data_IF_497208855070
#
_entry.id   IF_497208855070
#
_cell.length_a   1.000
_cell.length_b   1.000
_cell.length_c   1.000
_cell.angle_alpha   90.00
_cell.angle_beta   90.00
_cell.angle_gamma   90.00
#
_symmetry.space_group_name_H-M   'P 1'
#
loop_
_entity.id
_entity.type
_entity.pdbx_description
1 polymer ?
#
# COMPACT_ATOMS: atom_id res chain seq x y z
N UNK A 1 80.31 25.89 -57.71
CA UNK A 1 79.55 26.87 -58.92
C UNK A 1 78.44 27.66 -58.33
N UNK A 2 79.07 28.54 -57.40
CA UNK A 2 79.63 30.01 -58.03
C UNK A 2 78.24 30.31 -59.12
N UNK A 3 77.71 31.43 -58.96
CA UNK A 3 77.71 32.55 -59.27
C UNK A 3 77.36 33.61 -58.34
N UNK A 4 77.91 34.67 -57.54
CA UNK A 4 77.84 35.82 -56.53
C UNK A 4 77.78 36.70 -57.90
N UNK A 5 76.81 37.73 -57.39
CA UNK A 5 77.09 39.59 -57.34
C UNK A 5 76.35 40.67 -57.76
N UNK A 6 76.10 41.16 -56.77
CA UNK A 6 75.52 42.62 -55.96
C UNK A 6 74.38 42.96 -56.70
N UNK A 7 73.54 43.91 -56.39
CA UNK A 7 73.61 45.30 -56.18
C UNK A 7 72.77 46.12 -55.23
N UNK A 8 73.69 46.67 -54.72
CA UNK A 8 73.22 47.78 -53.30
C UNK A 8 71.99 48.39 -53.28
N UNK A 9 71.27 48.54 -52.23
CA UNK A 9 71.11 49.95 -51.33
C UNK A 9 69.84 49.87 -51.68
N UNK A 10 68.75 50.72 -50.78
CA UNK A 10 68.40 51.98 -50.36
C UNK A 10 66.22 51.36 -50.94
N UNK A 11 65.78 50.26 -49.92
CA UNK A 11 64.41 50.78 -49.56
C UNK A 11 64.23 49.84 -48.45
N UNK A 12 64.42 50.10 -47.19
CA UNK A 12 64.42 49.58 -45.80
C UNK A 12 62.99 51.13 -45.49
N UNK A 13 61.79 51.02 -45.47
CA UNK A 13 61.18 51.92 -44.63
C UNK A 13 59.55 51.54 -45.26
N UNK A 14 59.64 50.63 -45.68
CA UNK A 14 57.65 50.19 -46.48
C UNK A 14 57.17 49.03 -46.20
N UNK A 15 57.84 47.93 -45.75
CA UNK A 15 57.20 46.41 -45.77
C UNK A 15 56.89 46.33 -44.38
N UNK A 16 57.43 47.46 -43.49
CA UNK A 16 57.17 46.84 -42.05
C UNK A 16 55.60 47.38 -41.08
N UNK A 17 54.74 47.75 -41.92
CA UNK A 17 53.70 48.59 -41.51
C UNK A 17 52.37 48.56 -42.38
N UNK A 18 52.25 47.59 -43.08
CA UNK A 18 50.89 47.40 -43.74
C UNK A 18 50.91 45.46 -43.36
N UNK A 19 51.80 44.56 -43.17
CA UNK A 19 51.73 43.40 -41.94
C UNK A 19 50.84 43.68 -40.79
N UNK A 20 51.39 44.10 -40.15
CA UNK A 20 50.85 44.76 -38.61
C UNK A 20 48.96 44.76 -38.52
N UNK A 21 48.51 45.50 -39.47
CA UNK A 21 47.39 46.03 -39.15
C UNK A 21 46.38 44.93 -39.55
N UNK A 22 46.93 44.07 -40.67
CA UNK A 22 46.22 42.82 -41.09
C UNK A 22 46.10 41.97 -40.20
N UNK A 23 47.99 41.57 -39.62
CA UNK A 23 47.37 40.69 -38.34
C UNK A 23 46.99 41.07 -37.04
N UNK A 24 46.62 42.41 -36.80
CA UNK A 24 45.66 42.52 -35.73
C UNK A 24 43.87 42.78 -35.92
N UNK A 25 43.69 42.91 -37.12
CA UNK A 25 42.37 42.76 -37.57
C UNK A 25 42.10 41.17 -38.02
N UNK A 26 42.98 40.23 -38.20
CA UNK A 26 42.60 38.48 -38.39
C UNK A 26 43.00 38.18 -36.79
N UNK A 27 43.41 38.37 -36.42
CA UNK A 27 43.43 38.04 -34.87
C UNK A 27 42.52 38.46 -33.69
N UNK A 28 41.67 39.56 -34.21
CA UNK A 28 40.59 40.08 -33.68
C UNK A 28 39.16 39.40 -33.98
N UNK A 29 39.19 38.41 -35.18
CA UNK A 29 38.44 37.69 -36.37
C UNK A 29 38.52 36.54 -35.19
N UNK A 30 39.38 35.84 -35.10
CA UNK A 30 39.82 34.48 -34.67
C UNK A 30 39.08 34.37 -32.89
N UNK A 31 39.55 36.01 -32.11
CA UNK A 31 38.99 36.04 -30.82
C UNK A 31 37.77 36.09 -30.79
N UNK A 32 36.96 36.65 -31.76
CA UNK A 32 35.57 36.52 -31.91
C UNK A 32 34.97 35.01 -32.35
N UNK A 33 35.40 34.50 -32.96
CA UNK A 33 34.93 33.06 -33.39
C UNK A 33 35.05 32.20 -32.54
N UNK A 34 36.63 32.49 -31.50
CA UNK A 34 36.66 31.84 -30.24
C UNK A 34 35.60 31.94 -29.34
N UNK A 35 35.07 32.93 -29.20
CA UNK A 35 33.53 33.95 -28.12
C UNK A 35 32.69 33.39 -28.47
N UNK A 36 32.80 33.10 -29.80
CA UNK A 36 30.86 32.44 -30.42
C UNK A 36 31.32 30.05 -30.11
N UNK A 37 32.06 30.34 -30.16
CA UNK A 37 32.42 28.61 -29.92
C UNK A 37 32.29 28.60 -28.36
N UNK A 38 32.70 29.36 -27.94
CA UNK A 38 32.71 28.96 -26.33
C UNK A 38 31.23 29.76 -25.69
N UNK A 39 30.44 30.30 -25.97
CA UNK A 39 28.97 30.35 -25.70
C UNK A 39 27.86 29.13 -26.68
N UNK A 40 28.66 29.03 -27.67
CA UNK A 40 27.77 27.30 -28.11
C UNK A 40 27.90 26.21 -27.40
N UNK A 41 29.08 26.14 -26.39
CA UNK A 41 29.32 25.22 -25.97
C UNK A 41 28.83 25.06 -24.38
N UNK A 42 29.27 26.42 -23.89
CA UNK A 42 29.19 26.75 -22.49
C UNK A 42 29.55 28.29 -22.19
N UNK A 43 28.02 28.45 -21.75
CA UNK A 43 28.01 30.25 -21.57
C UNK A 43 28.54 30.25 -20.38
N UNK A 44 28.42 29.44 -19.49
CA UNK A 44 29.13 29.97 -17.83
C UNK A 44 30.74 30.52 -17.71
N UNK A 45 31.84 29.55 -19.17
CA UNK A 45 32.99 29.42 -18.80
C UNK A 45 33.33 31.12 -19.13
N UNK A 46 33.23 32.15 -19.58
CA UNK A 46 34.05 33.13 -19.70
C UNK A 46 32.49 34.38 -19.65
N UNK A 47 32.53 35.29 -18.72
CA UNK A 47 31.81 36.85 -18.83
C UNK A 47 30.15 37.10 -18.83
N UNK A 48 29.44 37.76 -19.38
CA UNK A 48 28.02 37.51 -19.13
C UNK A 48 27.56 37.05 -20.31
N UNK A 49 26.17 35.96 -20.01
CA UNK A 49 26.22 35.63 -20.77
C UNK A 49 25.15 36.32 -22.03
N UNK A 50 25.65 35.34 -23.33
CA UNK A 50 24.65 36.09 -24.29
C UNK A 50 22.95 36.24 -24.08
N UNK A 51 22.70 37.24 -24.49
CA UNK A 51 20.98 37.35 -24.46
C UNK A 51 20.62 37.88 -25.93
N UNK A 52 19.41 37.13 -25.97
CA UNK A 52 18.58 37.21 -27.18
C UNK A 52 18.09 39.12 -27.00
N UNK A 53 17.59 39.14 -28.16
CA UNK A 53 16.63 40.69 -28.16
C UNK A 53 15.17 40.59 -27.27
N UNK A 54 14.51 39.63 -26.31
CA UNK A 54 14.06 39.48 -25.08
C UNK A 54 14.67 39.42 -24.06
N UNK A 55 15.84 39.50 -24.22
CA UNK A 55 16.75 39.16 -22.82
C UNK A 55 16.65 38.02 -22.33
N UNK A 56 16.25 36.80 -23.01
CA UNK A 56 16.84 35.69 -22.80
C UNK A 56 18.04 35.15 -22.78
N UNK A 57 18.56 34.16 -22.23
CA UNK A 57 19.60 33.90 -22.12
C UNK A 57 19.83 32.74 -22.99
N UNK A 58 20.59 32.65 -24.19
CA UNK A 58 21.03 31.34 -24.52
C UNK A 58 21.17 30.03 -24.30
N UNK A 59 20.10 28.74 -24.31
CA UNK A 59 21.29 28.05 -23.86
C UNK A 59 22.59 27.06 -24.93
N UNK A 60 23.19 26.72 -24.14
CA UNK A 60 24.43 26.21 -24.69
C UNK A 60 24.14 24.43 -24.61
N UNK A 61 24.78 23.98 -25.16
CA UNK A 61 25.05 22.69 -25.47
C UNK A 61 25.22 21.74 -24.35
N UNK A 62 25.73 22.66 -23.02
CA UNK A 62 26.13 21.64 -21.59
C UNK A 62 25.21 22.25 -21.10
N UNK A 63 24.40 23.40 -21.75
CA UNK A 63 22.93 23.31 -20.93
C UNK A 63 21.62 22.65 -21.45
N UNK A 64 21.53 21.77 -22.59
CA UNK A 64 20.76 21.02 -22.96
C UNK A 64 21.24 19.56 -22.25
N UNK A 65 22.38 19.40 -21.72
CA UNK A 65 22.60 18.20 -21.37
C UNK A 65 22.61 18.02 -19.90
N UNK A 66 22.49 19.24 -19.45
CA UNK A 66 22.68 19.19 -17.83
C UNK A 66 21.45 19.90 -17.06
N UNK A 67 21.33 20.32 -16.12
CA UNK A 67 20.54 21.12 -15.33
C UNK A 67 19.36 20.24 -14.94
N UNK A 68 18.00 20.62 -14.34
CA UNK A 68 17.01 20.09 -14.29
C UNK A 68 15.82 19.86 -15.55
N UNK A 69 16.33 20.54 -16.88
CA UNK A 69 15.44 20.79 -17.90
C UNK A 69 16.51 19.65 -18.98
N UNK A 70 17.78 19.32 -18.41
CA UNK A 70 18.45 18.76 -19.66
C UNK A 70 18.47 17.05 -19.89
N UNK A 71 18.75 17.07 -20.99
CA UNK A 71 18.64 15.57 -21.73
C UNK A 71 18.14 14.59 -20.84
N UNK A 72 19.29 14.28 -19.75
CA UNK A 72 19.53 13.10 -19.36
C UNK A 72 18.27 13.11 -17.88
N UNK A 73 17.75 14.53 -17.35
CA UNK A 73 16.76 14.05 -16.61
C UNK A 73 15.73 14.51 -17.13
N UNK A 74 15.42 14.68 -17.95
CA UNK A 74 14.01 15.03 -18.67
C UNK A 74 13.58 13.62 -19.70
N UNK A 75 14.51 12.99 -20.31
CA UNK A 75 14.44 12.39 -21.61
C UNK A 75 14.59 10.73 -21.10
N UNK A 76 16.23 10.90 -20.51
CA UNK A 76 16.78 9.59 -19.66
C UNK A 76 15.94 9.07 -18.82
N UNK A 77 15.72 10.01 -17.52
CA UNK A 77 15.79 9.16 -16.44
C UNK A 77 13.63 9.02 -16.27
N UNK A 78 13.04 10.72 -16.62
CA UNK A 78 12.07 10.77 -16.68
C UNK A 78 11.01 10.65 -18.17
N UNK A 79 10.20 9.52 -18.60
CA UNK A 79 9.47 9.93 -19.42
C UNK A 79 7.95 9.59 -19.72
N UNK A 80 7.42 10.32 -20.73
CA UNK A 80 5.73 10.29 -20.66
C UNK A 80 5.51 8.94 -21.53
N UNK A 81 4.81 8.20 -20.94
CA UNK A 81 4.91 6.56 -21.05
C UNK A 81 2.92 6.87 -21.58
N UNK A 82 3.11 5.88 -22.69
CA UNK A 82 1.85 5.48 -23.03
C UNK A 82 1.00 4.38 -22.14
N UNK A 83 -0.05 4.12 -22.75
CA UNK A 83 -0.93 2.95 -21.62
C UNK A 83 -0.95 3.37 -20.19
N UNK A 84 -1.01 4.57 -20.01
CA UNK A 84 -0.95 5.16 -18.63
C UNK A 84 -2.54 6.03 -18.58
N UNK A 85 -3.34 6.03 -17.48
CA UNK A 85 -3.95 6.67 -16.89
C UNK A 85 -3.93 7.55 -15.61
N UNK A 86 -4.46 8.51 -15.31
CA UNK A 86 -4.81 9.13 -13.91
C UNK A 86 -6.08 9.44 -13.38
N UNK A 87 -6.76 9.26 -12.28
CA UNK A 87 -7.82 9.33 -11.43
C UNK A 87 -7.83 9.52 -10.28
N UNK A 88 -8.68 10.49 -9.47
CA UNK A 88 -8.90 10.54 -7.63
C UNK A 88 -8.88 9.40 -7.43
N UNK A 89 -8.35 9.04 -6.05
CA UNK A 89 -8.49 8.00 -5.22
C UNK A 89 -10.23 7.92 -4.37
N UNK A 90 -11.23 6.63 -4.27
CA UNK A 90 -11.77 6.49 -2.99
C UNK A 90 -11.57 5.29 -2.52
N UNK A 91 -11.99 5.25 -1.19
CA UNK A 91 -11.71 4.23 -0.43
C UNK A 91 -13.14 3.02 -0.94
N UNK A 92 -12.65 1.95 -1.22
CA UNK A 92 -12.90 0.76 -1.56
C UNK A 92 -13.12 -0.75 -0.56
N UNK A 93 -13.67 -0.28 0.82
CA UNK A 93 -13.51 -1.20 2.17
C UNK A 93 -14.33 -2.55 1.38
N UNK A 94 -14.74 -3.05 0.02
CA UNK A 94 -15.30 -4.13 -0.24
C UNK A 94 -14.53 -4.92 -0.73
N UNK A 95 -13.16 -4.52 -1.51
CA UNK A 95 -12.03 -4.93 -2.28
C UNK A 95 -11.29 -5.69 -1.32
N UNK A 96 -10.94 -6.67 -2.24
CA UNK A 96 -9.56 -7.81 -1.42
C UNK A 96 -8.37 -7.04 -1.50
N UNK A 97 -7.54 -6.96 -0.72
CA UNK A 97 -5.88 -6.74 -0.64
C UNK A 97 -5.21 -6.32 -1.93
N UNK A 98 -5.24 -7.54 -2.65
CA UNK A 98 -4.94 -7.65 -4.49
C UNK A 98 -5.49 -6.48 -5.44
N UNK A 99 -6.85 -6.39 -5.13
CA UNK A 99 -7.82 -6.16 -6.21
C UNK A 99 -7.68 -4.11 -6.24
N UNK A 100 -8.12 -3.46 -7.23
CA UNK A 100 -8.39 -2.18 -7.30
C UNK A 100 -9.44 -2.23 -7.87
N UNK A 101 -10.46 -0.70 -7.72
CA UNK A 101 -11.30 -0.58 -9.00
C UNK A 101 -11.09 0.60 -10.00
N UNK A 102 -11.42 -0.27 -10.98
CA UNK A 102 -10.78 1.14 -12.21
C UNK A 102 -11.82 1.40 -12.78
N UNK A 103 -11.80 2.73 -13.28
CA UNK A 103 -13.55 3.06 -13.47
C UNK A 103 -13.24 2.66 -15.33
N UNK A 104 -14.58 3.07 -15.67
CA UNK A 104 -14.98 2.00 -17.24
C UNK A 104 -14.58 3.15 -17.95
N UNK A 105 -14.72 4.42 -17.97
CA UNK A 105 -13.52 5.37 -18.63
C UNK A 105 -12.27 5.03 -19.14
N UNK A 106 -11.22 4.97 -18.18
CA UNK A 106 -10.25 4.99 -18.21
C UNK A 106 -9.91 3.43 -18.71
N UNK A 107 -10.60 2.39 -17.89
CA UNK A 107 -10.61 0.94 -18.57
C UNK A 107 -10.67 0.59 -19.81
N UNK A 108 -11.70 1.59 -20.58
CA UNK A 108 -11.62 1.15 -22.18
C UNK A 108 -10.97 1.63 -22.83
N UNK A 109 -10.47 2.66 -22.37
CA UNK A 109 -8.97 3.64 -23.08
C UNK A 109 -7.38 2.25 -23.07
N UNK A 110 -7.95 2.45 -21.68
CA UNK A 110 -6.28 1.26 -21.42
C UNK A 110 -6.20 0.11 -22.25
N UNK A 111 -7.63 -0.93 -22.22
CA UNK A 111 -7.52 -2.09 -22.78
C UNK A 111 -7.97 -1.81 -24.23
N UNK A 112 -8.03 -0.65 -25.02
CA UNK A 112 -7.93 -0.67 -26.24
C UNK A 112 -8.24 -1.64 -27.21
N UNK A 113 -7.29 -1.58 -27.35
CA UNK A 113 -6.23 -2.72 -28.62
C UNK A 113 -6.64 -4.01 -28.03
N UNK A 114 -6.46 -4.78 -26.81
CA UNK A 114 -7.08 -6.16 -26.38
C UNK A 114 -8.40 -6.28 -26.65
N UNK A 115 -9.46 -5.38 -26.36
CA UNK A 115 -10.78 -5.69 -26.54
C UNK A 115 -11.46 -5.42 -28.11
N UNK A 116 -10.66 -4.72 -28.70
CA UNK A 116 -10.50 -4.98 -30.22
C UNK A 116 -10.06 -6.08 -30.84
N UNK A 117 -9.46 -6.63 -30.60
CA UNK A 117 -8.46 -7.94 -30.91
C UNK A 117 -9.67 -9.07 -30.74
N UNK A 118 -10.42 -8.98 -29.44
CA UNK A 118 -11.30 -10.01 -28.56
C UNK A 118 -12.40 -9.93 -29.48
N UNK A 119 -12.82 -8.78 -29.55
CA UNK A 119 -14.01 -8.50 -30.67
C UNK A 119 -14.04 -8.80 -32.15
N UNK A 120 -12.61 -8.76 -32.13
CA UNK A 120 -12.74 -9.65 -33.42
C UNK A 120 -12.60 -11.41 -33.51
N UNK A 121 -11.97 -11.70 -32.32
CA UNK A 121 -12.06 -13.13 -32.32
C UNK A 121 -13.38 -14.07 -32.31
N UNK A 122 -14.02 -13.19 -31.50
CA UNK A 122 -15.58 -13.26 -31.18
C UNK A 122 -16.04 -13.16 -32.18
N UNK A 123 -16.05 -13.00 -33.21
CA UNK A 123 -16.59 -12.84 -34.26
C UNK A 123 -18.06 -11.43 -34.26
N UNK A 124 -17.64 -10.66 -33.42
CA UNK A 124 -18.68 -9.66 -32.73
C UNK A 124 -18.33 -8.45 -33.69
N UNK A 125 -17.17 -8.33 -34.10
CA UNK A 125 -16.72 -7.59 -35.21
C UNK A 125 -16.05 -7.99 -36.50
N UNK A 126 -15.83 -7.47 -37.89
CA UNK A 126 -15.36 -8.01 -39.14
C UNK A 126 -13.90 -7.12 -38.84
N UNK A 127 -13.78 -6.46 -38.50
CA UNK A 127 -12.63 -5.32 -38.66
C UNK A 127 -11.99 -4.40 -37.81
N UNK A 128 -10.46 -3.63 -37.33
CA UNK A 128 -10.70 -3.38 -36.14
C UNK A 128 -11.14 -2.01 -36.66
N UNK A 129 -11.47 -1.31 -38.06
CA UNK A 129 -12.59 -0.02 -38.16
C UNK A 129 -14.20 -0.38 -37.21
N UNK A 130 -14.52 -1.20 -37.54
CA UNK A 130 -16.09 -1.32 -37.29
C UNK A 130 -15.91 -1.86 -35.51
N UNK A 131 -14.58 -2.36 -35.00
CA UNK A 131 -14.96 -2.74 -33.50
C UNK A 131 -14.38 -1.28 -32.80
N UNK A 132 -13.42 -0.11 -33.56
CA UNK A 132 -12.97 1.05 -32.97
C UNK A 132 -14.59 2.11 -32.65
N UNK A 133 -15.27 1.76 -34.53
CA UNK A 133 -16.44 2.57 -34.17
C UNK A 133 -17.45 1.72 -33.11
N UNK A 134 -17.72 0.60 -33.13
CA UNK A 134 -18.56 -0.57 -32.24
C UNK A 134 -17.97 0.02 -30.42
N UNK A 135 -16.88 0.50 -29.96
CA UNK A 135 -16.81 0.90 -28.73
C UNK A 135 -17.15 1.52 -28.39
N UNK A 136 -16.92 3.05 -29.82
CA UNK A 136 -17.18 4.68 -29.19
C UNK A 136 -18.84 4.76 -29.33
N UNK A 137 -19.57 4.06 -30.10
CA UNK A 137 -21.08 4.13 -30.44
C UNK A 137 -21.69 3.65 -29.25
N UNK A 138 -21.03 2.21 -28.84
CA UNK A 138 -21.98 1.23 -28.38
C UNK A 138 -21.41 1.29 -26.63
N UNK A 139 -20.92 2.02 -26.19
CA UNK A 139 -19.86 2.21 -24.77
C UNK A 139 -21.22 1.82 -24.08
N UNK A 140 -22.39 2.00 -24.52
CA UNK A 140 -23.40 1.24 -23.41
C UNK A 140 -23.95 0.11 -23.65
N UNK A 141 -23.36 -0.57 -24.49
CA UNK A 141 -24.21 -2.28 -24.58
C UNK A 141 -23.44 -3.03 -23.73
N UNK A 142 -24.01 -4.40 -22.80
CA UNK A 142 -23.57 -5.02 -22.08
C UNK A 142 -22.44 -5.81 -22.42
N UNK A 143 -22.45 -6.04 -23.71
CA UNK A 143 -21.49 -7.17 -24.56
C UNK A 143 -20.01 -6.85 -24.37
N UNK A 144 -19.79 -5.47 -24.16
CA UNK A 144 -18.35 -4.43 -24.36
C UNK A 144 -17.70 -4.78 -22.83
N UNK A 145 -19.17 -4.88 -22.00
CA UNK A 145 -18.19 -4.75 -20.49
C UNK A 145 -18.69 -5.96 -20.29
N UNK A 146 -18.60 -7.24 -20.32
CA UNK A 146 -18.23 -8.36 -20.66
C UNK A 146 -17.14 -8.66 -20.93
N UNK A 147 -16.49 -8.73 -22.17
CA UNK A 147 -15.65 -8.53 -22.63
C UNK A 147 -14.50 -7.99 -22.28
N UNK A 148 -14.36 -6.74 -21.70
CA UNK A 148 -13.53 -6.35 -21.31
C UNK A 148 -13.11 -6.49 -19.46
N UNK A 149 -14.31 -7.14 -19.29
CA UNK A 149 -14.04 -7.84 -17.78
C UNK A 149 -13.11 -9.16 -18.26
N UNK A 150 -13.46 -9.79 -19.03
CA UNK A 150 -12.87 -11.05 -19.57
C UNK A 150 -11.16 -10.75 -19.74
N UNK A 151 -11.08 -9.48 -20.77
CA UNK A 151 -9.78 -9.08 -20.87
C UNK A 151 -8.75 -8.88 -19.35
N UNK A 152 -9.86 -8.09 -19.02
CA UNK A 152 -8.98 -7.55 -17.55
C UNK A 152 -8.64 -8.79 -16.47
N UNK A 153 -9.60 -9.74 -16.89
CA UNK A 153 -9.37 -11.18 -16.01
C UNK A 153 -7.94 -11.46 -16.03
N UNK A 154 -6.76 -11.45 -14.84
CA UNK A 154 -5.53 -12.21 -14.79
C UNK A 154 -4.79 -10.35 -15.52
N UNK A 155 -5.18 -9.67 -16.26
CA UNK A 155 -4.10 -8.89 -16.38
C UNK A 155 -3.96 -7.39 -15.10
N UNK A 156 -2.32 -7.96 -14.62
CA UNK A 156 -2.34 -7.04 -13.79
C UNK A 156 -2.05 -5.11 -14.05
N UNK A 157 -2.31 -4.28 -12.99
CA UNK A 157 -2.39 -2.83 -13.26
C UNK A 157 -1.57 -2.11 -12.21
N UNK A 158 -0.65 -1.54 -12.32
CA UNK A 158 0.25 -0.76 -11.51
C UNK A 158 -0.73 0.65 -11.15
N UNK A 159 -0.60 0.68 -10.00
CA UNK A 159 -0.80 2.12 -9.34
C UNK A 159 0.36 2.49 -8.44
N UNK A 160 0.26 4.06 -8.66
CA UNK A 160 0.99 4.58 -8.52
C UNK A 160 0.90 5.91 -7.80
N UNK A 161 1.43 6.59 -6.41
CA UNK A 161 1.39 7.95 -6.22
C UNK A 161 2.33 8.73 -5.79
N UNK A 162 2.42 10.01 -6.52
CA UNK A 162 3.88 11.09 -6.60
C UNK A 162 3.35 12.14 -5.14
N UNK A 163 4.99 11.88 -4.62
CA UNK A 163 5.98 11.59 -5.09
C UNK A 163 6.30 10.25 -4.45
N UNK A 164 6.59 9.46 -5.12
CA UNK A 164 7.18 7.93 -4.81
C UNK A 164 8.82 8.16 -4.13
N UNK A 165 8.51 8.18 -2.82
CA UNK A 165 9.62 7.94 -1.83
C UNK A 165 10.37 6.54 -1.97
N UNK A 166 9.64 5.57 -1.61
CA UNK A 166 10.22 4.27 -1.89
C UNK A 166 9.45 3.42 -2.51
N UNK A 167 9.83 1.69 -3.04
CA UNK A 167 9.55 0.86 -3.52
C UNK A 167 7.80 0.62 -3.43
N UNK A 168 7.23 0.84 -2.69
CA UNK A 168 5.54 0.92 -2.20
C UNK A 168 4.87 1.57 -2.88
N UNK A 169 5.36 2.68 -3.24
CA UNK A 169 4.61 4.14 -3.68
C UNK A 169 4.62 3.64 -5.04
N UNK A 170 4.85 2.50 -5.45
CA UNK A 170 4.13 1.58 -6.95
C UNK A 170 3.68 0.50 -6.37
N UNK A 171 2.65 -0.28 -6.65
CA UNK A 171 2.04 -1.43 -6.55
C UNK A 171 1.21 -2.32 -7.46
N UNK A 172 1.01 -3.34 -7.97
CA UNK A 172 0.45 -4.43 -8.86
C UNK A 172 -0.96 -4.37 -8.29
N UNK A 173 -1.75 -4.60 -9.14
CA UNK A 173 -3.20 -5.29 -8.53
C UNK A 173 -3.97 -5.83 -9.60
N UNK A 174 -4.74 -6.34 -9.20
CA UNK A 174 -6.10 -7.38 -9.81
C UNK A 174 -6.99 -6.05 -10.18
N UNK A 175 -7.59 -5.80 -11.42
CA UNK A 175 -8.28 -4.42 -11.61
C UNK A 175 -9.87 -5.20 -11.63
N UNK A 176 -10.57 -4.78 -10.66
CA UNK A 176 -12.12 -4.69 -11.22
C UNK A 176 -12.56 -3.39 -11.91
N UNK A 177 -13.87 -3.54 -12.43
CA UNK A 177 -14.60 -2.59 -13.09
C UNK A 177 -15.06 -1.84 -12.21
N UNK A 178 -15.73 -0.89 -12.15
CA UNK A 178 -16.12 0.16 -11.33
C UNK A 178 -17.06 1.31 -12.24
N UNK A 179 -18.38 1.63 -12.09
CA UNK A 179 -19.30 2.49 -12.27
C UNK A 179 -18.39 3.83 -12.73
N UNK A 180 -18.08 4.16 -11.15
CA UNK A 180 -17.91 5.77 -11.14
C UNK A 180 -16.73 5.66 -11.89
N UNK A 181 -15.68 7.24 -11.30
CA UNK A 181 -14.95 7.71 -12.32
C UNK A 181 -13.69 7.95 -11.60
N UNK A 182 -13.84 7.22 -10.40
CA UNK A 182 -12.26 7.68 -9.15
C UNK A 182 -11.76 6.01 -9.14
N UNK A 183 -10.27 6.37 -9.05
CA UNK A 183 -10.22 4.55 -8.76
C UNK A 183 -10.73 4.22 -7.47
N UNK A 184 -11.01 2.92 -7.13
CA UNK A 184 -11.74 2.38 -5.92
C UNK A 184 -9.62 1.68 -5.43
N UNK A 185 -9.53 2.48 -3.72
CA UNK A 185 -7.91 1.59 -3.35
C UNK A 185 -9.03 1.29 -2.29
N UNK A 186 -7.98 0.35 -1.68
CA UNK A 186 -7.88 -0.62 -0.26
C UNK A 186 -7.21 0.65 0.80
N UNK A 187 -8.46 0.39 1.70
CA UNK A 187 -7.69 1.24 2.93
C UNK A 187 -6.18 0.45 3.78
N UNK A 188 -5.58 -0.64 3.29
CA UNK A 188 -4.46 -0.92 4.05
C UNK A 188 -3.18 -0.36 3.38
N UNK A 189 -3.34 -0.47 2.24
CA UNK A 189 -2.78 -0.02 1.51
C UNK A 189 -2.16 1.96 1.21
N UNK A 190 -3.15 2.17 1.83
CA UNK A 190 -3.17 3.92 1.82
C UNK A 190 -1.51 4.49 2.55
N UNK A 191 -1.64 3.70 3.86
CA UNK A 191 0.35 3.15 4.17
C UNK A 191 0.92 3.13 3.24
N UNK A 192 1.22 2.34 2.64
CA UNK A 192 2.58 2.67 1.47
C UNK A 192 2.53 3.60 0.00
N UNK A 193 1.03 4.16 0.50
CA UNK A 193 1.46 5.12 -1.04
C UNK A 193 1.24 6.30 -0.14
N UNK A 194 1.56 6.40 1.22
CA UNK A 194 1.22 8.18 2.02
C UNK A 194 -0.01 8.27 1.63
N UNK A 195 -0.88 7.78 1.13
CA UNK A 195 -2.18 8.82 0.45
C UNK A 195 -3.84 8.55 1.43
N UNK A 196 -3.97 9.82 1.42
CA UNK A 196 -5.31 9.70 1.86
C UNK A 196 -6.81 10.01 1.16
N UNK A 197 -7.87 10.21 0.84
CA UNK A 197 -8.70 10.46 0.42
C UNK A 197 -9.64 11.73 0.36
N UNK A 198 -9.31 12.89 0.20
CA UNK A 198 -9.13 14.59 0.77
C UNK A 198 -9.06 15.17 -1.06
N UNK A 199 -8.57 14.41 -2.30
CA UNK A 199 -8.73 15.10 -3.40
C UNK A 199 -7.43 14.17 -4.35
N UNK A 200 -6.81 13.00 -3.59
CA UNK A 200 -4.96 12.41 -3.42
C UNK A 200 -5.63 11.77 -4.93
N UNK A 201 -4.20 11.70 -5.97
CA UNK A 201 -4.69 11.72 -7.48
C UNK A 201 -3.62 10.35 -7.69
N UNK A 202 -3.80 8.96 -8.39
CA UNK A 202 -2.67 8.12 -8.74
C UNK A 202 -3.06 8.01 -10.23
N UNK A 203 -2.14 7.43 -10.75
CA UNK A 203 -1.59 7.00 -11.61
C UNK A 203 -1.74 5.59 -11.76
N UNK A 204 -2.47 4.87 -13.31
CA UNK A 204 -2.41 3.87 -13.72
C UNK A 204 -1.61 3.31 -14.48
N UNK A 205 -0.81 2.43 -14.62
CA UNK A 205 0.02 1.97 -16.36
C UNK A 205 -0.83 0.36 -16.26
N UNK A 206 -0.33 -0.08 -17.37
CA UNK A 206 -0.72 -1.36 -18.15
C UNK A 206 0.08 -2.13 -18.15
N UNK A 207 1.00 -2.96 -17.44
CA UNK A 207 1.83 -3.82 -18.08
C UNK A 207 1.75 -4.78 -19.62
N UNK A 208 2.51 -4.10 -20.80
CA UNK A 208 2.13 -5.29 -21.74
C UNK A 208 2.45 -6.47 -22.26
N UNK A 209 3.76 -6.58 -21.71
CA UNK A 209 4.71 -7.72 -22.07
C UNK A 209 4.18 -8.95 -21.17
N UNK A 210 4.60 -10.01 -21.63
CA UNK A 210 4.02 -11.40 -20.65
C UNK A 210 5.14 -11.41 -19.16
N UNK A 211 6.57 -10.54 -19.43
CA UNK A 211 7.55 -10.37 -18.47
C UNK A 211 7.46 -9.60 -17.37
N UNK A 212 6.15 -8.65 -18.08
CA UNK A 212 5.87 -7.34 -17.17
C UNK A 212 4.94 -7.89 -16.33
N UNK A 213 4.00 -8.42 -16.82
CA UNK A 213 2.74 -8.79 -16.10
C UNK A 213 2.98 -10.16 -15.24
N UNK A 214 4.52 -10.81 -15.44
CA UNK A 214 4.86 -11.92 -14.23
C UNK A 214 5.40 -11.23 -13.55
N UNK A 215 6.61 -10.10 -13.82
CA UNK A 215 7.08 -9.15 -12.77
C UNK A 215 5.75 -8.41 -11.90
N UNK A 216 5.02 -8.08 -12.31
CA UNK A 216 4.23 -7.31 -11.68
C UNK A 216 3.31 -8.26 -10.19
N UNK A 217 2.86 -9.41 -10.90
CA UNK A 217 2.40 -10.53 -10.67
C UNK A 217 3.44 -11.06 -9.09
N UNK A 218 4.60 -11.67 -9.48
CA UNK A 218 5.47 -12.01 -8.55
C UNK A 218 5.94 -11.13 -7.28
N UNK A 219 6.49 -9.83 -7.91
CA UNK A 219 7.23 -8.90 -7.25
C UNK A 219 6.63 -7.54 -6.66
N UNK A 220 5.42 -7.05 -7.27
CA UNK A 220 4.90 -5.97 -7.19
C UNK A 220 3.43 -5.79 -6.55
N UNK A 221 2.72 -7.14 -6.54
CA UNK A 221 1.43 -7.60 -6.01
C UNK A 221 0.94 -7.19 -4.45
N UNK A 222 0.06 -6.10 -4.42
CA UNK A 222 -0.11 -5.38 -3.01
C UNK A 222 -0.07 -6.67 -1.32
N UNK A 223 -0.62 -8.01 -1.91
CA UNK A 223 -0.43 -8.68 -0.92
C UNK A 223 0.67 -9.64 -0.96
N UNK A 224 1.25 -9.47 -1.49
CA UNK A 224 2.80 -10.07 -0.78
C UNK A 224 3.61 -9.11 -0.69
N UNK A 225 3.97 -7.96 -0.53
CA UNK A 225 4.39 -6.18 -0.19
C UNK A 225 3.43 -5.95 1.14
N UNK A 226 3.59 -6.58 2.29
CA UNK A 226 3.07 -6.00 3.28
C UNK A 226 4.10 -5.68 4.59
N UNK A 227 5.51 -5.79 4.02
CA UNK A 227 6.26 -5.31 4.94
C UNK A 227 7.11 -4.02 4.54
N UNK A 228 7.83 -3.15 5.74
CA UNK A 228 8.83 -2.41 5.05
C UNK A 228 9.67 -3.08 4.32
N UNK A 229 10.06 -2.34 3.60
CA UNK A 229 11.31 -2.76 3.00
C UNK A 229 12.94 -2.00 3.84
N UNK A 230 12.26 -1.49 4.28
CA UNK A 230 13.81 -0.75 5.62
C UNK A 230 14.04 -1.43 6.93
N UNK A 231 12.20 -1.90 8.06
CA UNK A 231 12.54 -2.25 9.27
C UNK A 231 12.04 -3.89 9.12
N UNK A 232 11.58 -4.13 7.61
CA UNK A 232 10.89 -5.34 8.09
C UNK A 232 8.97 -4.87 8.80
N UNK A 233 9.10 -4.44 9.18
CA UNK A 233 7.54 -3.91 10.31
C UNK A 233 6.61 -4.04 8.85
N UNK A 234 5.15 -4.66 9.68
CA UNK A 234 4.14 -4.48 8.58
C UNK A 234 3.54 -3.25 8.21
N UNK A 235 3.65 -2.73 7.29
CA UNK A 235 2.67 -1.71 6.73
C UNK A 235 1.46 -1.72 6.50
N UNK A 236 0.61 -3.13 6.28
CA UNK A 236 -0.61 -3.09 6.02
C UNK A 236 -1.34 -3.59 7.29
N UNK A 237 -0.74 -2.50 8.49
CA UNK A 237 -1.70 -2.57 9.36
C UNK A 237 -3.16 -2.02 9.72
N UNK A 238 -3.91 -2.54 10.28
CA UNK A 238 -5.16 -1.75 10.59
C UNK A 238 -5.00 -0.63 11.12
N UNK A 239 -5.86 0.54 10.27
CA UNK A 239 -5.83 2.09 10.56
C UNK A 239 -7.25 2.54 11.58
N UNK A 240 -7.22 3.81 12.05
CA UNK A 240 -8.25 4.84 12.38
C UNK A 240 -9.34 4.01 12.59
N UNK A 241 -10.46 3.72 12.03
CA UNK A 241 -11.84 3.47 12.19
C UNK A 241 -11.73 1.74 11.96
N UNK A 242 -10.86 0.74 11.58
CA UNK A 242 -10.55 -0.26 11.75
C UNK A 242 -9.67 -0.59 13.32
N UNK A 243 -9.16 0.39 14.04
CA UNK A 243 -8.76 -0.17 15.36
C UNK A 243 -10.03 0.18 15.97
N UNK A 244 -10.62 1.08 16.23
CA UNK A 244 -11.86 1.79 16.85
C UNK A 244 -12.74 0.32 17.06
N UNK A 245 -13.18 -0.35 15.62
CA UNK A 245 -13.69 -1.41 15.48
C UNK A 245 -13.00 -2.74 16.38
N UNK A 246 -12.33 -2.67 16.06
CA UNK A 246 -11.42 -3.74 16.91
C UNK A 246 -11.45 -3.84 18.58
N UNK A 247 -11.01 -2.61 19.07
CA UNK A 247 -11.00 -2.10 20.30
C UNK A 247 -12.19 -2.00 21.13
N UNK A 248 -13.75 -1.44 20.51
CA UNK A 248 -14.65 -1.89 20.93
C UNK A 248 -15.33 -3.30 20.77
N UNK A 249 -14.94 -4.02 19.80
CA UNK A 249 -14.76 -5.71 19.57
C UNK A 249 -14.34 -5.84 21.32
N UNK A 250 -13.59 -5.74 21.66
CA UNK A 250 -12.28 -7.02 22.22
C UNK A 250 -12.36 -5.90 23.50
N UNK A 251 -13.26 -4.81 23.67
CA UNK A 251 -13.14 -4.09 25.21
C UNK A 251 -14.27 -4.97 25.75
N UNK A 252 -13.57 -4.88 27.05
CA UNK A 252 -13.95 -6.01 28.37
C UNK A 252 -13.20 -6.16 29.48
N UNK A 253 -14.10 -6.35 30.65
CA UNK A 253 -13.94 -6.23 32.01
C UNK A 253 -13.00 -7.47 32.36
N UNK A 254 -11.40 -7.65 32.15
CA UNK A 254 -10.92 -8.27 32.76
C UNK A 254 -10.63 -8.48 34.19
N UNK A 255 -11.94 -8.33 34.55
CA UNK A 255 -12.04 -9.01 36.44
C UNK A 255 -11.90 -10.41 35.94
N UNK A 256 -10.45 -10.97 36.88
CA UNK A 256 -10.38 -12.30 36.83
C UNK A 256 -11.34 -12.99 37.39
N UNK A 257 -11.40 -14.46 37.40
CA UNK A 257 -12.08 -15.37 38.63
C UNK A 257 -12.22 -15.03 39.79
N UNK A 258 -11.36 -13.97 40.55
CA UNK A 258 -11.14 -14.00 41.88
C UNK A 258 -11.41 -12.87 41.94
N UNK A 259 -11.69 -11.66 41.09
CA UNK A 259 -12.24 -10.67 41.43
C UNK A 259 -13.34 -10.46 41.73
N UNK A 260 -14.62 -11.64 41.11
CA UNK A 260 -15.67 -11.19 41.35
C UNK A 260 -16.34 -12.53 42.52
N UNK A 261 -15.54 -13.65 43.11
CA UNK A 261 -15.11 -13.88 44.16
C UNK A 261 -15.04 -13.52 45.19
N UNK A 262 -14.03 -12.34 45.75
CA UNK A 262 -13.52 -11.83 46.73
C UNK A 262 -14.30 -10.70 46.77
N UNK A 263 -15.14 -9.90 46.01
CA UNK A 263 -15.65 -8.74 46.37
C UNK A 263 -17.31 -9.20 46.94
N UNK A 264 -17.38 -10.49 47.44
CA UNK A 264 -18.82 -10.65 48.00
C UNK A 264 -18.60 -9.87 49.89
N UNK A 265 -17.25 -9.46 50.31
CA UNK A 265 -17.25 -8.74 51.31
C UNK A 265 -17.58 -7.63 51.28
N UNK A 266 -18.49 -6.56 51.74
CA UNK A 266 -18.70 -5.19 52.12
C UNK A 266 -18.06 -4.58 53.02
N UNK A 267 -16.58 -4.77 53.23
CA UNK A 267 -15.51 -4.86 54.02
C UNK A 267 -14.28 -5.69 53.92
N UNK A 268 -13.88 -5.33 53.00
CA UNK A 268 -12.10 -5.00 53.01
C UNK A 268 -11.03 -4.05 51.94
N UNK A 269 -11.17 -2.57 52.41
CA UNK A 269 -11.01 -1.44 51.43
C UNK A 269 -9.25 -1.39 51.09
N UNK A 270 -8.29 -2.68 51.95
CA UNK A 270 -6.74 -2.84 51.86
C UNK A 270 -5.99 -2.86 50.60
N UNK A 271 -6.52 -4.04 49.55
CA UNK A 271 -5.72 -4.59 48.39
C UNK A 271 -6.30 -4.69 47.39
N UNK A 272 -6.51 -3.29 46.79
CA UNK A 272 -6.57 -2.81 45.07
C UNK A 272 -5.88 -1.82 45.05
N UNK A 273 -4.46 -1.79 44.91
CA UNK A 273 -3.50 -0.45 44.70
C UNK A 273 -2.75 -0.46 43.37
N UNK A 274 -2.68 -1.05 42.61
CA UNK A 274 -2.13 -1.70 41.41
C UNK A 274 -3.08 -1.38 40.48
N UNK A 275 -4.45 -1.27 40.11
CA UNK A 275 -4.87 -0.89 38.99
C UNK A 275 -5.70 0.25 38.85
N UNK A 276 -5.21 1.02 38.44
CA UNK A 276 -5.54 2.57 37.99
C UNK A 276 -7.47 2.66 37.69
N UNK A 277 -8.25 2.65 38.23
CA UNK A 277 -9.57 2.13 37.93
C UNK A 277 -9.99 3.70 38.28
N UNK A 278 -10.00 4.45 37.09
CA UNK A 278 -11.00 5.51 36.92
C UNK A 278 -12.70 5.32 37.12
N UNK A 279 -12.80 6.15 38.58
CA UNK A 279 -14.83 6.15 38.67
C UNK A 279 -15.19 6.29 37.54
N UNK A 280 -15.73 5.42 36.95
CA UNK A 280 -17.21 5.90 36.26
C UNK A 280 -17.96 5.75 36.90
N UNK A 281 -18.76 7.18 37.09
CA UNK A 281 -20.17 7.23 38.03
C UNK A 281 -20.88 6.68 37.64
N UNK A 282 -21.43 5.37 37.61
CA UNK A 282 -22.87 4.51 36.91
C UNK A 282 -23.89 4.62 38.41
N UNK A 283 -24.43 5.32 39.00
CA UNK A 283 -25.51 4.84 40.24
C UNK A 283 -26.33 4.32 39.06
N UNK A 284 -26.76 2.82 39.63
CA UNK A 284 -27.90 2.13 38.50
C UNK A 284 -27.73 0.47 38.46
N UNK A 285 -26.28 -0.17 39.26
CA UNK A 285 -26.25 -1.85 39.02
C UNK A 285 -26.74 -2.55 40.20
N UNK A 286 -28.31 -2.67 40.22
CA UNK A 286 -28.27 -3.62 41.10
C UNK A 286 -27.85 -5.03 40.16
N UNK A 287 -26.78 -5.45 41.01
CA UNK A 287 -26.50 -7.20 40.34
C UNK A 287 -27.31 -7.82 40.61
N UNK A 288 -28.36 -8.05 40.06
CA UNK A 288 -28.81 -9.68 39.95
C UNK A 288 -27.68 -10.35 39.65
N UNK A 289 -27.59 -11.44 39.94
CA UNK A 289 -26.54 -12.45 40.51
C UNK A 289 -26.77 -13.69 39.60
N UNK A 290 -26.68 -13.04 38.02
CA UNK A 290 -27.20 -14.15 36.90
C UNK A 290 -25.52 -14.81 36.72
N UNK A 291 -26.07 -16.26 36.62
CA UNK A 291 -24.29 -17.06 36.42
C UNK A 291 -23.86 -16.78 35.20
N UNK A 292 -22.99 -16.71 35.24
CA UNK A 292 -21.93 -16.49 33.59
C UNK A 292 -22.33 -17.52 32.75
N UNK A 293 -22.94 -17.17 31.55
CA UNK A 293 -23.01 -18.63 31.09
C UNK A 293 -22.10 -19.64 29.95
N UNK A 294 -22.26 -20.76 30.18
CA UNK A 294 -21.16 -21.23 29.72
C UNK A 294 -21.68 -22.07 28.53
N UNK A 295 -20.79 -22.37 27.45
CA UNK A 295 -21.16 -22.71 26.13
C UNK A 295 -20.06 -23.67 25.49
N UNK A 296 -19.79 -24.73 25.33
CA UNK A 296 -19.71 -25.59 24.45
C UNK A 296 -18.87 -25.38 23.49
N UNK A 297 -19.36 -24.18 22.68
CA UNK A 297 -18.72 -24.19 20.99
C UNK A 297 -19.04 -22.58 21.07
N UNK A 298 -17.87 -21.95 20.16
CA UNK A 298 -18.11 -20.58 19.42
C UNK A 298 -19.12 -20.40 19.14
N UNK A 299 -19.82 -21.21 18.13
CA UNK A 299 -20.98 -21.28 17.43
C UNK A 299 -22.73 -20.61 18.15
N UNK A 300 -22.64 -21.55 19.37
CA UNK A 300 -23.38 -21.74 20.63
C UNK A 300 -23.36 -20.20 21.04
N UNK A 301 -22.43 -20.11 21.15
CA UNK A 301 -22.17 -18.57 22.28
C UNK A 301 -22.70 -17.19 21.01
N UNK A 302 -22.29 -17.47 19.48
CA UNK A 302 -22.66 -16.43 18.65
C UNK A 302 -24.56 -16.66 18.19
N UNK A 303 -24.69 -17.82 18.60
CA UNK A 303 -26.10 -17.95 18.52
C UNK A 303 -26.90 -17.38 19.48
N UNK A 304 -26.63 -17.71 20.62
CA UNK A 304 -26.49 -16.74 21.66
C UNK A 304 -26.79 -15.25 21.69
N UNK A 305 -25.91 -14.73 21.12
CA UNK A 305 -25.81 -13.64 20.76
C UNK A 305 -26.79 -12.76 19.34
N UNK A 306 -27.40 -13.61 18.70
CA UNK A 306 -28.34 -13.77 17.72
C UNK A 306 -29.04 -13.18 18.12
N UNK A 307 -29.62 -14.07 19.02
CA UNK A 307 -31.14 -13.80 20.15
C UNK A 307 -31.05 -13.27 20.96
N UNK A 308 -30.22 -11.82 20.83
CA UNK A 308 -30.01 -11.02 21.88
C UNK A 308 -29.93 -11.63 23.64
N UNK A 309 -29.59 -12.31 23.54
CA UNK A 309 -29.74 -13.09 25.32
C UNK A 309 -28.40 -12.63 25.78
N UNK A 310 -27.33 -12.06 25.13
CA UNK A 310 -25.93 -11.91 25.23
C UNK A 310 -25.24 -10.86 24.80
N UNK A 311 -24.33 -9.69 25.61
CA UNK A 311 -23.89 -8.65 24.79
C UNK A 311 -22.40 -9.25 23.77
N UNK A 312 -21.99 -8.42 23.50
CA UNK A 312 -20.48 -8.13 23.02
C UNK A 312 -19.67 -8.28 24.24
N UNK A 313 -19.87 -7.36 25.55
CA UNK A 313 -18.74 -7.14 26.13
C UNK A 313 -19.44 -7.84 27.79
N UNK A 314 -20.33 -8.70 27.74
CA UNK A 314 -20.68 -10.06 28.40
C UNK A 314 -19.79 -10.75 29.10
N UNK A 315 -18.95 -11.29 30.24
CA UNK A 315 -18.17 -12.02 30.35
C UNK A 315 -19.13 -13.07 30.25
N UNK A 316 -18.67 -14.66 29.39
CA UNK A 316 -19.07 -16.07 29.48
C UNK A 316 -17.58 -17.09 29.31
N UNK A 317 -18.51 -18.04 29.27
CA UNK A 317 -17.13 -19.51 29.84
C UNK A 317 -17.57 -19.51 28.51
N UNK A 318 -16.43 -20.40 28.02
CA UNK A 318 -15.80 -20.90 26.32
C UNK A 318 -15.20 -22.57 26.49
N UNK A 319 -15.91 -23.70 26.54
CA UNK A 319 -15.09 -24.50 26.62
C UNK A 319 -13.65 -24.37 25.36
N UNK A 320 -12.59 -24.74 25.49
CA UNK A 320 -11.10 -24.43 24.90
C UNK A 320 -10.74 -25.95 23.80
N UNK A 321 -10.79 -25.85 22.97
CA UNK A 321 -10.33 -27.24 22.65
C UNK A 321 -8.68 -27.14 22.69
N UNK A 322 -8.36 -28.98 23.59
CA UNK A 322 -7.27 -29.21 23.70
C UNK A 322 -6.10 -28.78 22.63
N UNK A 323 -6.37 -29.23 20.90
CA UNK A 323 -5.68 -29.23 20.14
C UNK A 323 -4.82 -27.54 20.00
N UNK A 324 -5.44 -26.62 20.87
CA UNK A 324 -5.05 -25.26 20.30
C UNK A 324 -4.00 -24.63 21.77
N UNK A 325 -2.42 -24.99 21.83
CA UNK A 325 -1.66 -24.50 22.41
C UNK A 325 -2.51 -23.24 23.20
N UNK A 326 -3.15 -23.24 24.74
CA UNK A 326 -2.98 -22.16 25.53
C UNK A 326 -1.66 -21.96 25.97
N UNK A 327 -1.04 -20.82 25.42
CA UNK A 327 0.10 -20.18 25.69
C UNK A 327 -0.52 -19.29 26.80
N UNK A 328 0.02 -19.95 27.87
CA UNK A 328 0.25 -19.66 29.39
C UNK A 328 1.45 -19.75 29.87
N UNK A 329 2.21 -18.76 30.27
CA UNK A 329 3.01 -19.08 31.03
C UNK A 329 2.72 -19.86 32.41
N UNK A 330 3.71 -20.45 32.91
CA UNK A 330 3.65 -21.47 33.74
C UNK A 330 2.94 -20.69 34.97
N UNK A 331 1.63 -20.65 35.46
CA UNK A 331 0.72 -19.95 36.49
C UNK A 331 0.49 -21.09 37.15
N UNK A 332 0.73 -20.97 38.56
CA UNK A 332 0.03 -21.95 39.62
C UNK A 332 -1.27 -21.60 39.38
N UNK A 333 -2.34 -22.57 40.04
CA UNK A 333 -3.84 -22.48 40.30
C UNK A 333 -3.88 -21.59 41.65
N UNK A 334 -4.74 -21.10 41.08
CA UNK A 334 -5.74 -20.04 42.50
C UNK A 334 -5.97 -20.75 43.57
N UNK A 335 -7.00 -21.41 43.45
CA UNK A 335 -7.68 -22.63 43.77
C UNK A 335 -7.40 -23.54 43.24
N UNK A 336 -7.73 -25.34 44.14
CA UNK A 336 -7.87 -26.48 43.22
C UNK A 336 -9.04 -26.83 44.11
N UNK A 337 -10.50 -26.96 43.58
CA UNK A 337 -11.62 -27.45 44.27
C UNK A 337 -11.47 -29.76 44.27
N UNK A 338 -11.76 -30.34 44.54
CA UNK A 338 -11.77 -31.65 44.63
C UNK A 338 -13.53 -32.44 44.72
N UNK A 339 -13.72 -33.43 43.73
CA UNK A 339 -15.55 -33.29 44.12
C UNK A 339 -15.13 -34.82 44.60
N UNK A 340 -16.12 -35.19 45.30
CA UNK A 340 -16.58 -36.11 46.09
C UNK A 340 -16.46 -37.39 44.67
N UNK A 341 -16.74 -37.66 43.38
CA UNK A 341 -16.28 -38.28 42.59
C UNK A 341 -15.03 -38.51 41.99
N UNK A 342 -14.22 -37.34 42.61
CA UNK A 342 -12.75 -37.90 42.26
C UNK A 342 -11.84 -36.51 40.82
N UNK A 343 -13.29 -36.08 40.62
CA UNK A 343 -12.40 -34.97 39.93
C UNK A 343 -11.91 -33.95 40.32
N UNK A 344 -11.23 -33.08 39.62
CA UNK A 344 -10.42 -32.07 40.49
C UNK A 344 -10.72 -30.86 39.25
N UNK A 345 -10.93 -29.66 40.13
CA UNK A 345 -11.20 -28.44 39.32
C UNK A 345 -10.09 -27.47 39.25
N UNK A 346 -9.17 -27.20 38.76
CA UNK A 346 -8.20 -26.26 38.91
C UNK A 346 -8.49 -24.47 38.58
N UNK A 347 -8.52 -23.43 39.12
CA UNK A 347 -9.24 -22.43 38.77
C UNK A 347 -7.85 -21.51 38.99
N UNK A 348 -7.84 -21.04 37.57
CA UNK A 348 -7.16 -20.34 37.49
C UNK A 348 -7.51 -18.82 37.46
N UNK A 349 -6.83 -17.67 36.99
CA UNK A 349 -7.27 -16.33 36.76
C UNK A 349 -8.02 -15.65 35.67
N UNK A 350 -8.14 -16.77 34.67
CA UNK A 350 -8.77 -16.37 33.56
C UNK A 350 -9.24 -17.50 32.92
N UNK A 351 -8.98 -18.98 33.23
CA UNK A 351 -9.42 -20.15 32.98
C UNK A 351 -9.82 -21.43 33.87
N UNK A 352 -10.55 -22.28 33.49
CA UNK A 352 -10.72 -23.43 34.33
C UNK A 352 -10.04 -24.72 33.99
N UNK A 353 -9.19 -25.36 34.66
CA UNK A 353 -9.54 -26.65 34.60
C UNK A 353 -10.13 -27.84 34.75
N UNK A 354 -10.68 -28.93 34.38
CA UNK A 354 -11.61 -29.77 34.79
C UNK A 354 -10.72 -31.03 34.30
N UNK A 355 -9.87 -31.65 35.50
CA UNK A 355 -9.21 -33.20 35.42
C UNK A 355 -10.02 -34.31 35.91
N UNK A 356 -10.28 -35.72 34.98
CA UNK A 356 -10.33 -36.69 35.54
C UNK A 356 -10.03 -37.06 36.58
N UNK A 357 -10.27 -38.29 37.18
CA UNK A 357 -9.57 -39.48 38.57
C UNK A 357 -7.96 -39.95 38.22
N UNK A 358 -7.97 -40.12 37.32
CA UNK A 358 -6.74 -40.40 36.28
C UNK A 358 -5.86 -39.17 35.94
N UNK A 359 -6.39 -38.22 36.33
CA UNK A 359 -5.38 -36.83 36.40
C UNK A 359 -4.98 -36.16 34.72
N UNK A 360 -6.23 -37.02 33.89
CA UNK A 360 -6.22 -36.55 32.70
C UNK A 360 -7.28 -35.60 31.90
N UNK A 361 -6.76 -34.56 31.91
CA UNK A 361 -7.30 -32.94 31.42
C UNK A 361 -8.66 -33.44 30.73
N UNK A 362 -9.92 -33.45 31.06
CA UNK A 362 -11.29 -33.57 30.35
C UNK A 362 -11.94 -32.76 29.54
N UNK A 363 -11.81 -31.52 30.22
CA UNK A 363 -12.15 -29.39 29.66
C UNK A 363 -11.36 -28.69 29.84
N UNK A 364 -10.91 -27.59 29.17
CA UNK A 364 -10.48 -26.43 29.83
C UNK A 364 -11.63 -25.74 29.21
N UNK A 365 -12.28 -24.58 30.15
CA UNK A 365 -12.60 -23.35 29.41
C UNK A 365 -12.12 -22.04 29.93
N UNK A 366 -12.31 -21.09 29.20
CA UNK A 366 -11.67 -20.21 29.48
C UNK A 366 -12.78 -19.34 29.96
N UNK A 367 -12.42 -18.22 30.69
CA UNK A 367 -13.53 -16.98 30.46
C UNK A 367 -13.00 -16.00 29.63
N UNK A 368 -13.83 -15.34 28.78
CA UNK A 368 -13.42 -14.39 27.72
C UNK A 368 -14.71 -13.54 27.05
N UNK A 369 -14.70 -12.70 26.75
CA UNK A 369 -15.87 -12.15 26.17
C UNK A 369 -16.42 -12.31 24.52
N UNK A 370 -17.48 -12.53 24.52
CA UNK A 370 -17.97 -12.80 22.54
C UNK A 370 -17.20 -12.11 21.84
N UNK A 371 -17.08 -10.50 22.01
CA UNK A 371 -16.04 -9.77 21.01
C UNK A 371 -14.48 -10.66 20.80
N UNK A 372 -14.22 -10.85 21.41
CA UNK A 372 -12.59 -11.60 21.55
C UNK A 372 -12.76 -12.90 21.08
N UNK A 373 -13.89 -13.96 21.21
CA UNK A 373 -14.04 -15.18 20.39
C UNK A 373 -14.58 -14.75 19.37
N UNK A 374 -14.90 -13.75 18.60
CA UNK A 374 -15.32 -13.45 17.12
C UNK A 374 -13.97 -13.10 16.57
N UNK A 375 -13.19 -12.51 17.14
CA UNK A 375 -12.25 -11.77 16.52
C UNK A 375 -10.92 -12.76 16.62
N UNK A 376 -10.53 -13.98 17.65
CA UNK A 376 -10.06 -15.15 17.37
C UNK A 376 -10.48 -15.86 16.42
N UNK A 377 -11.66 -16.08 16.13
CA UNK A 377 -11.87 -16.96 15.14
C UNK A 377 -11.92 -16.67 13.72
N UNK A 378 -12.04 -14.98 13.39
CA UNK A 378 -11.55 -14.96 12.21
C UNK A 378 -9.84 -15.09 12.12
N UNK A 379 -9.16 -14.67 12.88
CA UNK A 379 -7.68 -15.05 12.90
C UNK A 379 -7.68 -16.75 12.82
N UNK A 380 -8.38 -17.41 13.10
CA UNK A 380 -7.95 -19.03 13.10
C UNK A 380 -8.53 -19.36 11.91
N UNK A 381 -9.59 -18.89 11.19
CA UNK A 381 -9.97 -19.21 9.97
C UNK A 381 -9.18 -18.42 9.14
N UNK A 382 -8.88 -17.29 9.12
CA UNK A 382 -7.66 -16.80 8.02
C UNK A 382 -6.33 -17.61 7.96
N UNK A 383 -5.82 -18.25 9.33
CA UNK A 383 -4.77 -18.94 9.01
C UNK A 383 -4.76 -20.24 8.49
N UNK A 384 -6.37 -20.81 8.81
CA UNK A 384 -6.66 -22.04 8.30
C UNK A 384 -6.61 -21.93 6.81
N UNK A 385 -6.98 -20.61 6.44
CA UNK A 385 -7.31 -20.23 5.08
C UNK A 385 -5.90 -20.49 4.28
N UNK A 386 -5.01 -19.48 4.84
CA UNK A 386 -3.85 -19.94 4.11
C UNK A 386 -3.12 -21.32 4.28
N UNK A 387 -3.30 -22.15 5.15
CA UNK A 387 -2.66 -23.34 4.95
C UNK A 387 -3.17 -24.49 4.27
N UNK A 388 -4.31 -24.43 3.53
CA UNK A 388 -4.96 -24.82 2.44
C UNK A 388 -4.88 -24.46 1.19
N UNK A 389 -4.59 -23.07 1.06
CA UNK A 389 -4.38 -22.48 -0.41
C UNK A 389 -2.95 -22.50 -1.14
N UNK A 390 -1.79 -23.27 0.20
CA UNK A 390 -0.67 -24.06 -0.30
C UNK A 390 -0.45 -25.51 -0.65
N UNK A 391 -1.35 -25.94 -0.57
CA UNK A 391 -1.84 -27.38 -1.50
C UNK A 391 -2.36 -26.91 -2.67
#
# INVERSE_FOLDING_TARGET
MDDSVLFTSSSSRIEAHYSDRWGDVVISQVKLLQEAVDILLDTGVRGEPKRDGYNKVYKSFSDIIGGKEGRFRETLLGKRVDYSGRSVIVVGPSLSLHQCGLPREIAIELFQTFLIRDLIRKHFASNTATAKRQIKEREKEPIVWEILQEVMQGHPVLLNRAPTLHRLGILAFQPILVGGRAICLHPLVCKGFNADFDGDQMAVHLPLSLEAQAEARLLMFSHINLLSPAIGDPICVPTQDMLIGLYVLTIGNRRGICANRYNRNKYNPYNCKNYQNQPVDNKNDSYDTEKEPYFSSSYDALGAYRQKKIGLDSPLWLRWKLDQRVVGSSEVPIEVQYESLGASHEIYGHYLIIRSTKDEIRYIYIRTTLGHISFYREIEEAVQGFSRARI
#
